data_IF_703428342180
#
_entry.id   IF_703428342180
#
_cell.length_a   1.000
_cell.length_b   1.000
_cell.length_c   1.000
_cell.angle_alpha   90.00
_cell.angle_beta   90.00
_cell.angle_gamma   90.00
#
_symmetry.space_group_name_H-M   'P 1'
#
loop_
_entity.id
_entity.type
_entity.pdbx_description
1 polymer ?
#
# COMPACT_ATOMS: atom_id res chain seq x y z
N UNK A 1 -12.57 -17.05 -12.91
CA UNK A 1 -11.67 -16.12 -13.63
C UNK A 1 -11.22 -15.80 -14.97
N UNK A 2 -11.83 -15.09 -16.33
CA UNK A 2 -11.06 -14.82 -17.01
C UNK A 2 -9.25 -14.08 -17.04
N UNK A 3 -8.77 -15.16 -18.11
CA UNK A 3 -7.46 -14.18 -18.31
C UNK A 3 -7.31 -12.54 -18.08
N UNK A 4 -8.30 -12.02 -18.90
CA UNK A 4 -8.42 -10.78 -19.20
C UNK A 4 -8.05 -10.09 -17.78
N UNK A 5 -9.28 -10.47 -17.31
CA UNK A 5 -9.55 -9.52 -15.71
C UNK A 5 -8.86 -10.19 -15.05
N UNK A 6 -7.84 -11.30 -15.05
CA UNK A 6 -6.80 -11.51 -13.85
C UNK A 6 -5.09 -10.67 -14.40
N UNK A 7 -5.24 -10.30 -15.67
CA UNK A 7 -4.39 -9.50 -16.23
C UNK A 7 -4.89 -7.98 -15.64
N UNK A 8 -6.00 -7.31 -15.81
CA UNK A 8 -5.97 -6.53 -15.52
C UNK A 8 -6.20 -5.86 -13.92
N UNK A 9 -6.33 -6.95 -13.03
CA UNK A 9 -6.49 -6.94 -11.87
C UNK A 9 -4.98 -7.00 -11.28
N UNK A 10 -3.96 -7.66 -12.11
CA UNK A 10 -2.33 -8.02 -12.32
C UNK A 10 -2.17 -5.78 -12.41
N UNK A 11 -2.15 -5.55 -13.22
CA UNK A 11 -1.64 -4.41 -13.56
C UNK A 11 -2.11 -3.28 -12.80
N UNK A 12 -3.08 -3.29 -11.89
CA UNK A 12 -3.73 -2.34 -11.11
C UNK A 12 -2.44 -3.01 -9.72
N UNK A 13 -2.92 -4.16 -9.53
CA UNK A 13 -1.93 -4.71 -8.08
C UNK A 13 -0.14 -3.72 -8.47
N UNK A 14 0.29 -4.00 -9.55
CA UNK A 14 1.70 -3.79 -9.82
C UNK A 14 1.56 -2.11 -9.46
N UNK A 15 0.66 -1.28 -10.05
CA UNK A 15 0.44 0.10 -10.18
C UNK A 15 0.46 0.41 -8.64
N UNK A 16 -0.07 -0.57 -8.03
CA UNK A 16 -0.65 0.27 -6.47
C UNK A 16 1.22 -0.32 -5.83
N UNK A 17 1.87 -1.32 -6.50
CA UNK A 17 2.97 -1.51 -5.87
C UNK A 17 4.25 -0.25 -6.45
N UNK A 18 4.33 0.38 -7.47
CA UNK A 18 5.16 1.39 -7.49
C UNK A 18 5.25 2.50 -6.60
N UNK A 19 3.51 2.39 -6.30
CA UNK A 19 3.24 3.94 -5.79
C UNK A 19 3.21 3.47 -4.45
N UNK A 20 3.25 2.63 -3.76
CA UNK A 20 3.81 2.48 -2.64
C UNK A 20 5.07 2.44 -2.02
N UNK A 21 5.93 2.19 -4.09
CA UNK A 21 7.74 2.25 -3.38
C UNK A 21 7.77 3.65 -3.02
N UNK A 22 7.09 4.34 -4.27
CA UNK A 22 7.32 6.11 -3.77
C UNK A 22 7.18 6.73 -2.59
N UNK A 23 5.59 5.99 -2.21
CA UNK A 23 5.41 6.31 -0.52
C UNK A 23 6.32 5.66 0.58
N UNK A 24 6.89 4.68 0.17
CA UNK A 24 8.26 4.03 0.95
C UNK A 24 9.27 4.62 1.20
N UNK A 25 9.72 5.57 0.39
CA UNK A 25 11.10 5.82 -0.08
C UNK A 25 10.57 7.34 0.65
N UNK A 26 9.45 8.20 -0.06
CA UNK A 26 9.14 9.43 1.00
C UNK A 26 9.30 9.20 2.83
N UNK A 27 8.86 8.33 3.22
CA UNK A 27 8.29 8.07 4.52
C UNK A 27 10.25 7.92 5.18
N UNK A 28 10.72 6.84 4.44
CA UNK A 28 11.77 6.81 4.75
C UNK A 28 12.72 8.25 5.14
N UNK A 29 13.22 8.86 3.77
CA UNK A 29 13.92 9.82 3.89
C UNK A 29 12.91 11.01 5.18
N UNK A 30 11.76 11.32 5.03
CA UNK A 30 11.13 11.18 6.58
C UNK A 30 11.50 11.17 7.72
N UNK A 31 11.55 10.08 8.07
CA UNK A 31 12.38 9.18 9.37
C UNK A 31 13.96 9.54 9.33
N UNK A 32 14.50 10.06 8.41
CA UNK A 32 15.93 10.27 8.63
C UNK A 32 15.89 11.98 8.76
N UNK A 33 15.19 12.54 8.17
CA UNK A 33 14.90 14.50 8.72
C UNK A 33 14.47 13.99 10.02
N UNK A 34 13.60 13.71 10.65
CA UNK A 34 13.23 13.77 11.86
C UNK A 34 14.18 13.15 12.65
N UNK A 35 14.69 12.21 12.74
CA UNK A 35 16.38 11.95 13.22
C UNK A 35 17.42 12.82 13.90
N UNK A 36 17.23 14.06 12.21
CA UNK A 36 18.36 14.70 12.09
C UNK A 36 18.00 16.16 12.85
N UNK A 37 16.92 16.45 13.15
CA UNK A 37 15.59 17.82 13.45
C UNK A 37 15.92 18.64 12.36
N UNK A 38 15.90 18.52 11.03
CA UNK A 38 16.16 19.08 9.67
C UNK A 38 14.07 19.79 9.59
N UNK A 39 13.77 20.65 10.29
CA UNK A 39 12.39 20.81 10.43
C UNK A 39 11.94 21.09 9.15
N UNK A 40 12.62 21.48 8.12
CA UNK A 40 12.42 22.26 6.51
C UNK A 40 12.61 21.01 5.73
N UNK A 41 12.75 20.00 5.98
CA UNK A 41 13.19 19.27 5.32
C UNK A 41 11.86 18.16 5.61
N UNK A 42 11.72 18.14 7.09
CA UNK A 42 10.44 17.31 7.60
C UNK A 42 8.72 17.74 7.00
N UNK A 43 8.93 18.84 6.91
CA UNK A 43 7.92 19.78 6.49
C UNK A 43 7.70 19.39 4.83
N UNK A 44 9.20 19.67 4.48
CA UNK A 44 8.65 19.40 2.50
C UNK A 44 7.99 17.68 2.43
N UNK A 45 8.97 16.98 2.76
CA UNK A 45 8.74 15.76 3.00
C UNK A 45 7.22 15.42 3.22
N UNK A 46 6.32 15.78 4.22
CA UNK A 46 5.27 16.01 4.92
C UNK A 46 4.48 16.05 3.56
N UNK A 47 4.52 17.02 3.18
CA UNK A 47 3.32 17.64 1.61
C UNK A 47 3.61 16.18 0.67
N UNK A 48 4.83 16.34 -0.02
CA UNK A 48 5.46 15.34 -0.80
C UNK A 48 4.57 14.01 -0.54
N UNK A 49 4.55 13.62 0.50
CA UNK A 49 4.01 12.27 0.82
C UNK A 49 2.59 12.32 1.16
N UNK A 50 1.40 13.58 0.81
CA UNK A 50 0.17 13.58 0.52
C UNK A 50 0.46 13.08 -1.01
N UNK A 51 0.90 13.81 -1.90
CA UNK A 51 0.40 13.06 -3.03
C UNK A 51 0.70 11.79 -3.38
N UNK A 52 1.56 10.74 -3.25
CA UNK A 52 1.51 9.52 -3.52
C UNK A 52 0.36 8.57 -2.64
N UNK A 53 -0.18 9.30 -1.31
CA UNK A 53 -0.99 8.47 -0.58
C UNK A 53 -2.28 8.64 -1.17
N UNK A 54 -2.79 9.75 -1.94
CA UNK A 54 -3.77 10.60 -1.97
C UNK A 54 -4.37 9.18 -3.51
N UNK A 55 -2.77 9.53 -4.78
CA UNK A 55 -3.28 8.22 -5.75
C UNK A 55 -3.10 6.68 -5.24
N UNK A 56 -2.34 6.33 -4.05
CA UNK A 56 -2.83 5.36 -3.64
C UNK A 56 -4.05 4.69 -3.51
N UNK A 57 -4.83 5.63 -2.50
CA UNK A 57 -5.94 5.66 -2.09
C UNK A 57 -7.31 5.46 -3.77
N UNK A 58 -6.62 6.15 -4.16
CA UNK A 58 -7.80 6.12 -6.06
C UNK A 58 -7.86 5.36 -6.52
N UNK A 59 -6.15 4.79 -6.61
CA UNK A 59 -6.13 3.12 -7.34
C UNK A 59 -6.71 1.90 -6.67
N UNK A 60 -6.78 2.45 -5.38
CA UNK A 60 -7.16 1.59 -4.21
C UNK A 60 -9.04 1.52 -4.49
N UNK A 61 -9.51 2.51 -4.51
CA UNK A 61 -10.82 2.55 -4.46
C UNK A 61 -11.19 2.31 -6.48
N UNK A 62 -10.75 2.57 -6.92
CA UNK A 62 -10.35 1.94 -8.76
C UNK A 62 -10.37 0.27 -8.71
N UNK A 63 -9.68 -0.18 -7.40
CA UNK A 63 -9.37 -1.62 -8.02
C UNK A 63 -10.63 -2.62 -7.31
N UNK A 64 -11.64 -1.60 -6.05
CA UNK A 64 -12.49 -2.03 -5.11
C UNK A 64 -13.65 -2.00 -6.35
N UNK A 65 -14.09 -0.92 -6.95
CA UNK A 65 -15.36 -0.58 -7.99
C UNK A 65 -14.84 -1.39 -8.93
N UNK A 66 -13.74 -1.75 -9.35
CA UNK A 66 -14.03 -3.30 -10.68
C UNK A 66 -14.27 -4.46 -9.98
N UNK A 67 -13.84 -4.52 -8.84
CA UNK A 67 -14.37 -6.06 -8.20
C UNK A 67 -15.43 -6.29 -8.18
N UNK A 68 -16.27 -4.90 -7.83
CA UNK A 68 -18.19 -4.86 -7.73
C UNK A 68 -18.80 -5.03 -8.99
N UNK A 69 -17.74 -4.52 -9.80
CA UNK A 69 -18.81 -4.70 -11.12
C UNK A 69 -18.50 -6.23 -12.10
N UNK A 70 -17.46 -7.23 -11.62
CA UNK A 70 -17.09 -8.61 -11.88
C UNK A 70 -18.29 -9.00 -11.49
N UNK A 71 -18.68 -10.89 -12.34
CA UNK A 71 -19.44 -11.17 -11.80
C UNK A 71 -19.50 -12.19 -10.42
N UNK A 72 -20.35 -12.26 -9.83
CA UNK A 72 -20.19 -12.71 -8.40
C UNK A 72 -19.04 -13.74 -7.66
N UNK A 73 -18.84 -15.00 -8.99
CA UNK A 73 -18.38 -15.70 -8.66
C UNK A 73 -16.62 -14.90 -8.41
N UNK A 74 -16.46 -14.72 -9.85
CA UNK A 74 -15.21 -13.58 -10.24
C UNK A 74 -14.71 -12.79 -9.17
N UNK A 75 -15.98 -11.95 -8.55
CA UNK A 75 -15.71 -11.10 -7.44
C UNK A 75 -15.14 -11.67 -5.68
N UNK A 76 -16.10 -13.06 -6.14
CA UNK A 76 -15.56 -13.68 -4.38
C UNK A 76 -14.08 -13.93 -4.83
N UNK A 77 -13.83 -14.44 -5.95
CA UNK A 77 -12.26 -15.48 -5.84
C UNK A 77 -11.22 -13.96 -6.10
N UNK A 78 -11.45 -12.89 -6.84
CA UNK A 78 -10.55 -11.10 -6.78
C UNK A 78 -10.29 -10.87 -5.59
N UNK A 79 -11.55 -10.93 -4.54
CA UNK A 79 -11.43 -10.32 -3.15
C UNK A 79 -10.56 -11.67 -2.19
N UNK A 80 -10.74 -12.64 -2.38
CA UNK A 80 -9.62 -13.43 -1.76
C UNK A 80 -8.26 -13.57 -2.14
N UNK A 81 -8.40 -13.39 -3.58
CA UNK A 81 -7.02 -12.95 -3.92
C UNK A 81 -6.36 -11.66 -2.84
N UNK A 82 -6.64 -10.48 -3.34
CA UNK A 82 -6.98 -9.03 -3.02
C UNK A 82 -6.45 -9.31 -1.38
N UNK A 83 -7.15 -10.12 -0.49
CA UNK A 83 -7.26 -10.59 0.57
C UNK A 83 -5.67 -11.60 1.35
N UNK A 84 -5.26 -11.94 0.06
CA UNK A 84 -3.96 -12.30 0.01
C UNK A 84 -3.93 -14.41 -0.02
N UNK A 85 -5.06 -14.67 -0.14
CA UNK A 85 -5.23 -15.80 -0.36
C UNK A 85 -4.49 -16.65 -1.38
N UNK A 86 -4.27 -18.10 -1.13
CA UNK A 86 -3.22 -18.84 -2.73
C UNK A 86 -4.00 -19.02 -3.60
N UNK A 87 -3.12 -18.55 -4.73
CA UNK A 87 -3.29 -19.29 -6.23
C UNK A 87 -3.75 -20.83 -5.84
N UNK A 88 -5.05 -20.88 -6.79
CA UNK A 88 -5.76 -21.92 -7.32
C UNK A 88 -5.07 -22.36 -8.72
N UNK A 89 -4.90 -21.71 -9.45
CA UNK A 89 -4.33 -21.83 -10.67
C UNK A 89 -3.03 -21.37 -11.17
N UNK A 90 -1.90 -21.68 -12.03
CA UNK A 90 -0.85 -20.99 -12.50
C UNK A 90 -1.74 -19.12 -13.28
N UNK A 91 -2.39 -19.24 -13.66
CA UNK A 91 -2.84 -18.42 -14.13
C UNK A 91 -3.00 -16.56 -12.88
N UNK A 92 -3.41 -17.51 -11.84
CA UNK A 92 -3.62 -16.28 -10.66
C UNK A 92 -2.23 -16.19 -9.73
N UNK A 93 -1.17 -16.92 -9.92
CA UNK A 93 0.16 -17.12 -8.96
C UNK A 93 0.26 -15.77 -9.67
N UNK A 94 0.64 -15.10 -10.27
CA UNK A 94 1.28 -13.87 -10.84
C UNK A 94 0.38 -12.67 -10.19
N UNK A 95 -0.38 -12.50 -10.20
CA UNK A 95 -1.65 -12.27 -9.06
C UNK A 95 -1.48 -12.40 -7.73
N UNK A 96 -1.39 -13.28 -7.28
CA UNK A 96 -0.79 -13.78 -6.23
C UNK A 96 0.34 -12.87 -5.39
N UNK A 97 1.05 -13.31 -6.41
CA UNK A 97 2.78 -13.01 -5.92
C UNK A 97 3.26 -10.91 -6.07
N UNK A 98 2.35 -10.63 -6.54
CA UNK A 98 2.18 -8.94 -6.60
C UNK A 98 1.66 -8.98 -5.46
N UNK A 99 0.12 -8.95 -5.06
CA UNK A 99 -0.37 -8.75 -3.78
C UNK A 99 0.83 -9.09 -2.24
N UNK A 100 0.96 -10.25 -2.56
CA UNK A 100 1.73 -10.67 -1.88
C UNK A 100 3.25 -9.55 -1.07
N UNK A 101 3.85 -9.07 -2.39
CA UNK A 101 4.75 -7.65 -2.44
C UNK A 101 4.39 -6.84 -1.90
N UNK A 102 2.92 -6.57 -2.74
CA UNK A 102 2.09 -5.36 -2.20
C UNK A 102 2.04 -5.33 -0.39
N UNK A 103 1.84 -5.99 -0.05
CA UNK A 103 1.32 -6.60 1.65
C UNK A 103 2.77 -6.29 2.50
N UNK A 104 3.89 -6.78 2.05
CA UNK A 104 4.91 -6.86 2.57
C UNK A 104 5.51 -5.35 2.90
N UNK A 105 5.19 -5.00 1.40
CA UNK A 105 5.98 -3.22 1.43
C UNK A 105 5.01 -2.30 2.35
N UNK A 106 3.44 -2.61 2.62
CA UNK A 106 2.70 -1.89 3.35
C UNK A 106 3.04 -2.25 4.59
N UNK A 107 3.33 -3.45 5.30
CA UNK A 107 4.00 -3.62 6.02
C UNK A 107 4.89 -2.44 6.94
N UNK A 108 5.83 -2.76 5.85
CA UNK A 108 6.95 -2.13 6.07
C UNK A 108 6.96 -0.54 5.83
N UNK A 109 5.81 -0.09 5.56
CA UNK A 109 5.75 1.68 5.59
C UNK A 109 4.96 1.82 6.96
N UNK A 110 4.29 1.10 7.09
CA UNK A 110 3.44 1.02 8.81
C UNK A 110 4.40 1.05 9.78
N UNK A 111 5.51 0.47 9.39
CA UNK A 111 6.39 0.49 10.62
C UNK A 111 7.30 1.33 10.59
N UNK A 112 7.87 1.75 9.73
CA UNK A 112 8.37 3.04 8.98
C UNK A 112 7.41 4.80 9.71
N UNK A 113 6.59 4.66 9.82
CA UNK A 113 5.08 5.86 10.09
C UNK A 113 5.36 5.59 11.76
N UNK A 114 5.16 4.26 12.28
CA UNK A 114 5.60 4.25 13.80
C UNK A 114 6.42 4.57 14.34
N UNK A 115 7.89 4.25 13.99
CA UNK A 115 8.84 5.19 13.97
C UNK A 115 8.81 6.54 13.89
N UNK A 116 8.07 7.16 12.81
CA UNK A 116 8.26 8.64 12.50
C UNK A 116 7.50 9.28 13.61
N UNK A 117 6.57 8.52 13.94
CA UNK A 117 5.35 9.16 15.19
C UNK A 117 5.85 9.07 16.24
N UNK A 118 6.48 8.03 16.45
CA UNK A 118 7.66 8.01 17.70
C UNK A 118 8.97 8.47 18.21
N UNK A 119 9.25 9.18 16.91
CA UNK A 119 10.79 10.00 17.22
C UNK A 119 9.93 11.18 17.46
N UNK A 120 8.68 11.69 17.17
CA UNK A 120 8.32 13.51 17.10
C UNK A 120 7.55 13.78 18.25
N UNK A 121 6.60 12.22 18.74
CA UNK A 121 6.64 12.60 20.27
C UNK A 121 5.41 11.91 20.23
N UNK A 122 6.39 11.07 21.34
CA UNK A 122 6.04 9.19 21.50
C UNK A 122 4.93 9.81 22.57
N UNK A 123 4.54 10.74 23.38
CA UNK A 123 3.41 10.43 24.33
C UNK A 123 2.03 11.54 23.73
N UNK A 124 2.34 11.56 22.31
CA UNK A 124 0.70 12.28 21.48
C UNK A 124 0.78 11.68 20.55
N UNK A 125 2.03 10.36 20.37
CA UNK A 125 1.79 9.49 18.69
C UNK A 125 -0.03 8.64 18.70
N UNK A 126 0.04 8.19 17.68
CA UNK A 126 -1.28 7.61 17.83
C UNK A 126 -1.05 5.90 17.95
N UNK A 127 -0.14 5.24 17.86
CA UNK A 127 0.69 4.43 18.49
C UNK A 127 0.41 4.23 19.87
N UNK A 128 0.85 5.24 20.91
CA UNK A 128 0.79 5.01 22.24
C UNK A 128 -0.29 4.41 22.83
N UNK A 129 -1.53 4.52 22.09
CA UNK A 129 -2.65 3.96 22.30
C UNK A 129 -3.72 2.94 22.47
N UNK A 130 -2.68 2.38 21.38
CA UNK A 130 -2.94 0.81 21.05
C UNK A 130 -1.77 -0.24 21.80
N UNK A 131 -0.84 0.10 22.58
CA UNK A 131 0.02 -0.84 23.13
C UNK A 131 -0.70 -1.85 24.23
#
# INVERSE_FOLDING_TARGET
>A
MDSRILDELYLKARRLYIKLVEFEDISRQLAEAVNRKDEVSVQMLLNMRAEPANQLEEIQQGLRQQVLDLPEEDAIRAREILEGGEAQDANEAALCGQVSQNRRLLLRCQETDKRISMGLDSRRSFYSKYR
#
